data_IF_564591773427
#
_entry.id   IF_564591773427
#
_cell.length_a   1.000
_cell.length_b   1.000
_cell.length_c   1.000
_cell.angle_alpha   90.00
_cell.angle_beta   90.00
_cell.angle_gamma   90.00
#
_symmetry.space_group_name_H-M   'P 1'
#
loop_
_entity.id
_entity.type
_entity.pdbx_description
1 polymer ?
#
# COMPACT_ATOMS: atom_id res chain seq x y z
N UNK A 1 25.57 8.79 2.83
CA UNK A 1 24.34 8.51 1.44
C UNK A 1 23.45 8.90 1.20
N UNK A 2 22.96 9.40 0.17
CA UNK A 2 21.98 10.36 -0.29
C UNK A 2 20.78 9.12 -0.04
N UNK A 3 19.63 10.67 0.38
CA UNK A 3 18.14 10.42 0.70
C UNK A 3 17.62 9.06 -0.37
N UNK A 4 17.43 7.90 0.07
CA UNK A 4 16.69 7.03 -0.66
C UNK A 4 15.15 7.28 -1.35
N UNK A 5 14.62 7.06 -2.37
CA UNK A 5 13.57 6.82 -3.03
C UNK A 5 13.19 5.32 -2.64
N UNK A 6 11.31 4.93 -3.15
CA UNK A 6 10.49 3.49 -2.61
C UNK A 6 9.64 4.41 -3.38
N UNK A 7 8.94 3.79 -4.63
CA UNK A 7 7.62 3.70 -4.85
C UNK A 7 6.60 2.81 -4.02
N UNK A 8 5.17 3.41 -3.43
CA UNK A 8 4.33 2.41 -3.07
C UNK A 8 4.03 1.26 -3.55
N UNK A 9 3.58 1.32 -5.04
CA UNK A 9 3.65 0.14 -5.73
C UNK A 9 2.62 0.16 -7.25
N UNK A 10 1.69 0.45 -6.62
CA UNK A 10 0.41 0.21 -7.80
C UNK A 10 0.44 1.25 -9.37
N UNK A 11 0.43 0.93 -10.16
CA UNK A 11 0.58 1.95 -11.54
C UNK A 11 -0.70 2.01 -12.27
N UNK A 12 -1.31 2.85 -13.28
CA UNK A 12 -2.68 2.91 -13.80
C UNK A 12 -2.24 1.91 -14.78
N UNK A 13 -3.61 0.53 -14.89
CA UNK A 13 -3.85 -0.24 -15.47
C UNK A 13 -3.75 0.46 -17.12
N UNK A 14 -2.82 0.11 -18.25
CA UNK A 14 -3.46 0.59 -19.41
C UNK A 14 -4.52 0.31 -19.67
N UNK A 15 -5.13 1.17 -20.70
CA UNK A 15 -6.68 1.01 -21.26
C UNK A 15 -7.07 -0.56 -21.57
N UNK A 16 -6.30 -1.30 -22.34
CA UNK A 16 -6.34 -2.32 -22.96
C UNK A 16 -5.97 -3.99 -21.76
N UNK A 17 -5.63 -3.56 -21.10
CA UNK A 17 -5.34 -4.02 -19.41
C UNK A 17 -6.72 -4.57 -18.68
N UNK A 18 -7.62 -3.10 -18.63
CA UNK A 18 -8.38 -2.74 -17.76
C UNK A 18 -9.70 -3.71 -18.81
N UNK A 19 -9.66 -3.62 -20.13
CA UNK A 19 -10.44 -4.25 -21.24
C UNK A 19 -10.19 -5.87 -20.98
N UNK A 20 -9.26 -6.53 -20.64
CA UNK A 20 -8.64 -7.71 -21.01
C UNK A 20 -9.49 -8.33 -19.58
N UNK A 21 -9.27 -7.62 -17.92
CA UNK A 21 -10.22 -7.79 -16.77
C UNK A 21 -11.25 -8.11 -17.13
N UNK A 22 -12.06 -6.98 -17.79
CA UNK A 22 -13.79 -7.06 -18.10
C UNK A 22 -13.90 -7.97 -18.49
N UNK A 23 -13.29 -8.08 -19.93
CA UNK A 23 -13.42 -9.43 -20.79
C UNK A 23 -13.29 -10.59 -19.99
N UNK A 24 -12.16 -11.36 -19.31
CA UNK A 24 -12.14 -12.15 -18.60
C UNK A 24 -12.70 -12.67 -17.92
N UNK A 25 -13.27 -11.69 -17.14
CA UNK A 25 -14.51 -11.47 -15.96
C UNK A 25 -15.97 -12.05 -16.44
N UNK A 26 -16.20 -11.54 -17.99
CA UNK A 26 -17.29 -11.61 -18.83
C UNK A 26 -16.96 -13.26 -19.31
N UNK A 27 -15.85 -13.84 -19.13
CA UNK A 27 -16.13 -15.05 -19.56
C UNK A 27 -15.64 -15.01 -21.44
N UNK A 28 -15.22 -13.88 -22.05
CA UNK A 28 -15.65 -13.17 -23.35
C UNK A 28 -13.38 -13.87 -24.15
N UNK A 29 -12.80 -13.92 -22.95
CA UNK A 29 -11.51 -14.16 -23.35
C UNK A 29 -10.79 -15.68 -22.60
N UNK A 30 -9.99 -16.36 -23.22
CA UNK A 30 -9.48 -17.20 -22.20
C UNK A 30 -8.30 -16.81 -21.20
N UNK A 31 -8.32 -17.85 -19.80
CA UNK A 31 -6.85 -17.42 -19.53
C UNK A 31 -5.52 -16.84 -19.78
N UNK A 32 -5.75 -17.96 -21.19
CA UNK A 32 -3.90 -17.49 -21.76
C UNK A 32 -3.99 -16.18 -22.42
N UNK A 33 -5.28 -15.63 -23.01
CA UNK A 33 -5.42 -14.43 -23.52
C UNK A 33 -4.80 -12.99 -22.02
N UNK A 34 -5.54 -13.75 -20.96
CA UNK A 34 -5.90 -12.66 -19.96
C UNK A 34 -4.53 -12.58 -19.47
N UNK A 35 -3.36 -13.75 -19.09
CA UNK A 35 -2.02 -13.88 -18.81
C UNK A 35 -1.36 -12.42 -19.83
N UNK A 36 -1.48 -12.96 -21.09
CA UNK A 36 -0.85 -12.46 -21.97
C UNK A 36 -0.87 -10.78 -21.95
N UNK A 37 -2.22 -9.93 -21.47
CA UNK A 37 -2.49 -9.11 -21.29
C UNK A 37 -1.63 -8.61 -20.64
N UNK A 38 -1.86 -9.18 -18.93
CA UNK A 38 -0.90 -9.12 -17.91
C UNK A 38 0.60 -8.88 -18.28
N UNK A 39 0.98 -10.16 -18.99
CA UNK A 39 2.51 -10.33 -19.21
C UNK A 39 3.18 -8.63 -19.81
N UNK A 40 2.21 -8.63 -21.20
CA UNK A 40 2.74 -7.24 -21.48
C UNK A 40 2.53 -6.05 -21.16
N UNK A 41 1.37 -5.78 -19.81
CA UNK A 41 1.57 -4.89 -19.29
C UNK A 41 2.75 -4.87 -18.17
N UNK A 42 3.32 -5.44 -17.48
CA UNK A 42 4.08 -5.68 -16.60
C UNK A 42 5.53 -5.55 -17.21
N UNK A 43 5.48 -6.24 -18.41
CA UNK A 43 6.57 -5.59 -19.05
C UNK A 43 7.12 -4.02 -19.41
N UNK A 44 6.25 -3.67 -19.51
CA UNK A 44 5.86 -2.36 -20.20
C UNK A 44 6.30 -1.17 -18.80
N UNK A 45 5.69 -1.72 -17.37
CA UNK A 45 5.58 -1.23 -16.32
C UNK A 45 7.17 -1.25 -15.66
N UNK A 46 7.59 -2.59 -15.71
CA UNK A 46 9.19 -2.48 -15.53
C UNK A 46 10.28 -1.88 -16.28
N UNK A 47 10.09 -1.66 -17.77
CA UNK A 47 11.22 -1.21 -18.38
C UNK A 47 10.66 0.45 -18.33
N UNK A 48 9.72 1.14 -17.91
CA UNK A 48 9.26 2.44 -18.10
C UNK A 48 9.54 3.08 -16.46
N UNK A 49 9.42 1.87 -15.70
CA UNK A 49 10.43 2.07 -14.33
C UNK A 49 11.65 2.26 -14.01
N UNK A 50 12.05 1.42 -14.55
CA UNK A 50 13.63 1.24 -14.73
C UNK A 50 14.14 2.35 -15.34
N UNK A 51 13.59 3.13 -16.21
CA UNK A 51 13.44 4.20 -17.20
C UNK A 51 13.55 5.52 -16.29
N UNK A 52 13.03 5.73 -15.06
CA UNK A 52 12.71 6.31 -14.47
C UNK A 52 14.06 7.12 -13.20
N UNK A 53 15.08 5.56 -13.14
CA UNK A 53 16.35 5.97 -12.29
C UNK A 53 16.11 5.36 -10.77
N UNK A 54 14.42 4.37 -10.66
CA UNK A 54 14.16 4.38 -9.41
C UNK A 54 15.04 2.78 -9.36
N UNK A 55 15.75 2.37 -7.68
CA UNK A 55 16.48 1.96 -7.92
C UNK A 55 15.74 -0.11 -7.48
N UNK A 56 14.37 0.70 -6.65
CA UNK A 56 13.42 -1.07 -6.29
C UNK A 56 12.43 -0.82 -7.37
N UNK A 57 12.48 -1.82 -8.34
CA UNK A 57 11.04 -1.85 -9.39
C UNK A 57 10.22 -2.19 -8.82
N UNK A 58 8.79 -2.05 -9.14
CA UNK A 58 7.79 -3.13 -9.11
C UNK A 58 6.96 -3.04 -10.37
N UNK A 59 6.38 -4.50 -10.34
CA UNK A 59 5.53 -4.38 -11.58
C UNK A 59 4.09 -3.66 -11.50
N UNK A 60 4.17 -2.66 -10.50
CA UNK A 60 2.74 -1.77 -10.65
C UNK A 60 1.49 -2.63 -10.41
N UNK A 61 1.86 -3.65 -9.72
CA UNK A 61 0.53 -4.78 -9.05
C UNK A 61 -0.29 -4.67 -10.37
N UNK A 62 0.09 -4.97 -11.89
CA UNK A 62 -0.84 -5.25 -13.18
C UNK A 62 -1.00 -6.62 -13.19
N UNK A 63 -1.09 -7.70 -12.25
CA UNK A 63 -1.22 -9.10 -11.98
C UNK A 63 -2.59 -8.90 -11.23
N UNK A 64 -3.19 -8.15 -10.69
CA UNK A 64 -4.27 -8.06 -9.49
C UNK A 64 -5.05 -7.15 -10.20
N UNK A 65 -6.68 -7.23 -9.40
CA UNK A 65 -7.44 -6.28 -10.03
C UNK A 65 -7.28 -5.24 -8.62
N UNK A 66 -6.81 -5.50 -7.54
CA UNK A 66 -6.78 -4.64 -6.39
C UNK A 66 -5.46 -5.14 -5.35
N UNK A 67 -5.07 -4.21 -4.79
CA UNK A 67 -4.11 -4.34 -3.77
C UNK A 67 -4.75 -4.77 -2.51
N UNK A 68 -6.00 -4.92 -2.20
CA UNK A 68 -6.85 -5.14 -0.78
C UNK A 68 -7.50 -6.60 -1.11
N UNK A 69 -6.96 -7.31 -2.75
CA UNK A 69 -8.53 -8.08 -2.94
C UNK A 69 -7.67 -9.33 -3.60
N UNK A 70 -6.45 -9.32 -3.99
CA UNK A 70 -5.24 -10.05 -4.19
C UNK A 70 -5.66 -11.54 -3.86
N UNK A 71 -5.94 -12.02 -2.35
CA UNK A 71 -5.74 -13.20 -1.58
C UNK A 71 -6.85 -13.26 -1.00
N UNK A 72 -7.99 -12.70 -1.43
CA UNK A 72 -9.05 -13.01 -1.38
C UNK A 72 -10.72 -13.48 -2.54
N UNK A 73 -10.06 -12.53 -3.49
CA UNK A 73 -10.86 -12.58 -5.44
C UNK A 73 -9.99 -14.17 -5.05
N UNK A 74 -11.90 -15.02 -5.25
CA UNK A 74 -11.78 -15.85 -5.68
C UNK A 74 -11.60 -17.19 -4.80
N UNK A 75 -10.86 -16.86 -3.62
CA UNK A 75 -10.61 -17.77 -2.66
C UNK A 75 -11.58 -18.42 -1.45
N UNK A 76 -12.25 -17.39 -0.81
CA UNK A 76 -12.68 -18.03 0.14
C UNK A 76 -14.17 -18.81 -0.34
N UNK A 77 -13.71 -20.12 -0.05
CA UNK A 77 -14.86 -20.90 -0.33
C UNK A 77 -15.67 -20.72 0.85
N UNK A 78 -16.70 -20.65 0.99
CA UNK A 78 -17.35 -19.79 1.98
C UNK A 78 -17.36 -18.06 2.26
N UNK A 79 -17.13 -16.69 1.68
CA UNK A 79 -17.47 -15.84 1.80
C UNK A 79 -18.37 -15.13 0.85
N UNK A 80 -19.00 -14.47 1.68
CA UNK A 80 -19.87 -13.32 0.93
C UNK A 80 -19.64 -11.80 0.79
N UNK A 81 -20.30 -11.09 0.00
CA UNK A 81 -20.54 -9.89 0.47
C UNK A 81 -21.53 -9.53 1.10
N UNK A 82 -21.63 -8.12 2.10
CA UNK A 82 -22.21 -8.12 2.49
C UNK A 82 -23.32 -7.44 1.90
N UNK A 83 -24.84 -7.49 2.30
CA UNK A 83 -25.22 -6.66 1.54
C UNK A 83 -25.95 -5.65 1.85
N UNK A 84 -25.72 -3.99 0.99
CA UNK A 84 -26.31 -2.92 1.48
C UNK A 84 -24.90 -2.50 2.40
N UNK A 85 -24.92 -1.15 3.07
CA UNK A 85 -24.16 -0.43 4.65
C UNK A 85 -24.36 -1.84 5.75
N UNK A 86 -23.87 -2.57 6.01
CA UNK A 86 -24.24 -3.68 7.01
C UNK A 86 -24.33 -3.15 7.99
N UNK A 87 -25.12 -3.59 9.12
CA UNK A 87 -25.00 -3.07 10.80
C UNK A 87 -23.89 -3.35 11.34
N UNK A 88 -23.21 -4.54 10.45
CA UNK A 88 -21.92 -5.02 11.37
C UNK A 88 -20.38 -4.56 10.86
N UNK A 89 -20.96 -3.45 10.03
CA UNK A 89 -19.87 -2.76 9.75
C UNK A 89 -19.06 -3.30 8.09
N UNK A 90 -19.38 -4.03 7.20
CA UNK A 90 -18.60 -4.63 6.20
C UNK A 90 -18.15 -3.90 5.27
N UNK A 91 -18.33 -2.46 4.92
CA UNK A 91 -17.85 -1.56 4.31
C UNK A 91 -16.11 -1.22 4.59
N UNK A 92 -15.40 -1.82 3.62
CA UNK A 92 -14.09 -0.99 4.00
C UNK A 92 -13.98 0.45 4.34
N UNK A 93 -14.50 0.63 3.23
CA UNK A 93 -14.43 2.57 3.60
C UNK A 93 -15.26 3.32 2.73
N UNK A 94 -15.51 4.84 3.10
CA UNK A 94 -16.65 5.06 2.73
C UNK A 94 -15.75 6.81 2.46
N UNK A 95 -16.09 6.78 0.87
CA UNK A 95 -15.27 8.22 0.49
C UNK A 95 -15.91 9.25 0.45
N UNK A 96 -15.04 10.47 0.42
CA UNK A 96 -15.81 11.79 0.76
C UNK A 96 -16.60 11.80 -0.45
N UNK A 97 -16.92 11.57 -1.89
CA UNK A 97 -17.74 11.68 -2.90
C UNK A 97 -18.76 10.99 -2.58
N UNK A 98 -18.90 9.66 -1.89
CA UNK A 98 -19.80 8.76 -1.59
C UNK A 98 -19.76 7.16 -1.73
N UNK A 99 -18.82 7.48 -2.39
CA UNK A 99 -18.31 5.90 -3.20
C UNK A 99 -18.03 5.25 -2.06
N UNK A 100 -18.29 3.59 -2.22
CA UNK A 100 -17.58 3.02 -1.12
C UNK A 100 -17.16 1.96 -1.66
N UNK A 101 -15.82 1.21 -0.71
CA UNK A 101 -15.68 -0.63 -1.13
C UNK A 101 -15.62 -1.29 0.35
N UNK A 102 -16.21 -2.38 -0.36
CA UNK A 102 -16.57 -3.50 -0.18
C UNK A 102 -15.65 -4.60 0.62
N UNK A 103 -15.20 -4.97 1.45
CA UNK A 103 -14.82 -6.64 1.78
C UNK A 103 -15.24 -8.01 1.48
N UNK A 104 -15.44 -8.47 1.20
CA UNK A 104 -16.49 -10.10 1.92
C UNK A 104 -16.79 -10.23 3.31
N UNK A 105 -17.54 -11.12 3.71
CA UNK A 105 -17.19 -11.29 4.81
C UNK A 105 -17.04 -13.26 5.28
N UNK A 106 -16.48 -13.34 6.18
CA UNK A 106 -15.81 -14.51 5.84
C UNK A 106 -17.04 -15.31 6.71
N UNK A 107 -18.15 -16.47 6.16
CA UNK A 107 -18.65 -17.60 6.65
C UNK A 107 -18.02 -18.56 6.91
N UNK A 108 -17.12 -19.14 6.99
CA UNK A 108 -16.21 -20.17 7.68
C UNK A 108 -15.32 -20.06 7.51
N UNK A 109 -14.75 -21.14 8.07
CA UNK A 109 -13.08 -21.72 8.32
C UNK A 109 -12.39 -22.53 7.76
N UNK A 110 -11.41 -23.21 7.34
CA UNK A 110 -10.13 -22.30 7.68
C UNK A 110 -9.51 -21.06 7.14
N UNK A 111 -9.53 -19.97 6.90
CA UNK A 111 -8.61 -18.97 6.70
C UNK A 111 -7.73 -19.17 5.47
N UNK A 112 -7.66 -18.82 4.59
CA UNK A 112 -6.29 -19.23 3.46
C UNK A 112 -6.37 -18.31 2.65
N UNK A 113 -5.17 -18.09 2.22
CA UNK A 113 -5.02 -17.33 0.83
C UNK A 113 -5.17 -18.36 -0.09
N UNK A 114 -5.43 -17.74 -1.40
CA UNK A 114 -5.78 -18.51 -3.03
C UNK A 114 -4.17 -17.84 -3.22
N UNK A 115 -4.25 -16.71 -3.79
CA UNK A 115 -3.18 -16.25 -4.15
C UNK A 115 -2.19 -15.03 -3.32
N UNK A 116 -0.71 -15.51 -3.32
CA UNK A 116 -0.05 -14.32 -2.60
C UNK A 116 0.86 -13.97 -4.05
N UNK A 117 0.80 -12.87 -3.44
CA UNK A 117 1.80 -11.73 -3.93
C UNK A 117 2.80 -12.08 -4.47
N UNK A 118 3.76 -13.12 -3.59
CA UNK A 118 4.64 -13.92 -4.21
C UNK A 118 5.27 -14.55 -5.64
N UNK A 119 4.11 -15.31 -5.69
CA UNK A 119 3.31 -15.80 -6.87
C UNK A 119 3.21 -14.61 -7.88
N UNK A 120 2.64 -13.16 -7.56
CA UNK A 120 3.03 -12.34 -8.79
C UNK A 120 3.97 -12.00 -9.04
N UNK A 121 5.07 -11.94 -7.93
CA UNK A 121 6.31 -11.21 -8.36
C UNK A 121 7.20 -12.47 -9.21
N UNK A 122 7.23 -13.50 -8.50
CA UNK A 122 7.76 -14.58 -9.28
C UNK A 122 7.79 -14.70 -11.22
N UNK A 123 6.43 -14.55 -11.22
CA UNK A 123 5.72 -14.75 -12.73
C UNK A 123 6.13 -13.20 -13.05
N UNK A 124 6.58 -12.04 -12.80
CA UNK A 124 6.83 -10.56 -12.65
C UNK A 124 8.69 -10.84 -13.06
N UNK A 125 9.40 -11.19 -12.42
CA UNK A 125 10.74 -11.27 -11.94
C UNK A 125 11.39 -11.31 -13.24
N UNK A 126 10.89 -12.25 -14.32
CA UNK A 126 11.87 -12.46 -15.90
C UNK A 126 12.05 -11.18 -16.26
N UNK A 127 10.52 -9.99 -16.27
CA UNK A 127 10.63 -8.83 -16.67
C UNK A 127 11.57 -8.05 -16.22
N UNK A 128 11.97 -7.99 -15.30
CA UNK A 128 12.86 -6.87 -14.52
C UNK A 128 14.09 -6.84 -15.07
N UNK A 129 14.30 -7.86 -15.79
CA UNK A 129 15.80 -8.02 -16.59
C UNK A 129 17.44 -8.10 -15.10
N UNK A 130 16.73 -8.43 -14.28
CA UNK A 130 17.97 -8.11 -12.99
C UNK A 130 18.13 -7.16 -12.14
N UNK A 131 17.06 -6.03 -12.43
CA UNK A 131 16.77 -4.66 -11.57
C UNK A 131 16.39 -5.06 -9.98
N UNK A 132 16.48 -4.64 -9.15
CA UNK A 132 16.10 -5.06 -8.22
C UNK A 132 14.36 -4.88 -7.87
N UNK A 133 13.99 -5.55 -7.14
CA UNK A 133 12.09 -5.33 -7.03
C UNK A 133 11.82 -5.08 -5.51
N UNK A 134 11.26 -4.67 -5.34
CA UNK A 134 10.05 -4.57 -4.09
C UNK A 134 8.79 -5.08 -4.49
N UNK A 135 7.90 -5.48 -3.44
CA UNK A 135 6.22 -5.99 -2.97
C UNK A 135 5.96 -5.74 -2.07
N UNK A 136 4.55 -4.90 -2.87
CA UNK A 136 3.14 -4.70 -1.44
C UNK A 136 2.54 -5.80 -1.15
N UNK A 137 2.75 -6.06 -0.06
CA UNK A 137 1.33 -6.41 0.73
C UNK A 137 0.59 -6.16 0.88
N UNK A 138 -0.70 -6.99 1.29
CA UNK A 138 -2.23 -6.34 2.13
C UNK A 138 -1.62 -6.60 3.49
N UNK A 139 -2.16 -5.44 3.92
CA UNK A 139 -2.11 -5.73 5.64
C UNK A 139 -2.96 -6.69 6.60
N UNK A 140 -2.02 -7.14 7.60
CA UNK A 140 -2.92 -8.03 8.06
C UNK A 140 -4.36 -7.70 8.80
N UNK A 141 -4.41 -7.05 9.15
CA UNK A 141 -5.53 -5.63 9.83
C UNK A 141 -6.56 -5.22 8.95
N UNK A 142 -6.06 -5.18 7.60
CA UNK A 142 -7.23 -4.85 6.87
C UNK A 142 -8.31 -6.18 6.73
N UNK A 143 -7.02 -7.18 6.30
CA UNK A 143 -7.99 -8.53 6.23
C UNK A 143 -8.47 -9.09 7.93
N UNK A 144 -8.57 -8.73 8.92
CA UNK A 144 -8.97 -8.80 10.11
C UNK A 144 -10.81 -8.29 10.41
N UNK A 145 -10.77 -7.54 9.35
CA UNK A 145 -11.97 -6.91 8.66
C UNK A 145 -12.95 -7.74 8.19
N UNK A 146 -12.71 -9.19 7.41
CA UNK A 146 -13.01 -10.03 6.92
C UNK A 146 -14.05 -11.15 8.01
N UNK A 147 -13.69 -10.63 9.60
CA UNK A 147 -14.18 -11.96 10.07
C UNK A 147 -15.56 -10.50 10.80
N UNK A 148 -17.05 -11.04 10.98
CA UNK A 148 -17.52 -10.21 11.84
C UNK A 148 -17.39 -9.45 12.61
N UNK A 149 -17.70 -8.54 13.10
CA UNK A 149 -17.27 -7.41 13.70
C UNK A 149 -18.25 -7.69 15.19
N UNK A 150 -19.02 -8.06 15.25
CA UNK A 150 -19.91 -8.22 16.81
C UNK A 150 -20.54 -9.82 16.77
N UNK A 151 -19.69 -10.16 15.82
CA UNK A 151 -20.68 -11.50 15.53
C UNK A 151 -19.59 -12.83 15.40
N UNK A 152 -19.77 -14.18 15.41
CA UNK A 152 -19.08 -14.95 15.26
C UNK A 152 -19.30 -16.10 14.43
N UNK A 153 -18.24 -16.96 13.46
CA UNK A 153 -18.35 -18.13 12.15
C UNK A 153 -18.60 -18.93 12.85
N UNK A 154 -19.92 -19.63 12.98
CA UNK A 154 -19.77 -21.04 13.49
C UNK A 154 -18.64 -21.91 13.43
N UNK A 155 -18.41 -22.45 14.11
CA UNK A 155 -16.88 -23.73 14.01
C UNK A 155 -15.44 -23.06 13.79
N UNK A 156 -15.63 -21.78 13.92
CA UNK A 156 -14.35 -20.84 13.82
C UNK A 156 -14.11 -19.83 14.26
N UNK A 157 -13.59 -20.08 15.23
CA UNK A 157 -13.30 -18.63 16.68
C UNK A 157 -12.48 -17.82 15.63
N UNK A 158 -12.91 -16.14 16.59
CA UNK A 158 -11.65 -15.46 15.99
C UNK A 158 -10.45 -15.78 16.94
N UNK A 159 -10.02 -15.83 17.80
CA UNK A 159 -8.69 -17.21 17.85
C UNK A 159 -7.87 -17.65 16.71
N UNK A 160 -8.87 -18.22 16.16
CA UNK A 160 -8.20 -19.53 14.88
C UNK A 160 -8.07 -18.74 13.83
N UNK A 161 -9.07 -17.69 13.55
CA UNK A 161 -9.19 -16.86 12.30
C UNK A 161 -7.45 -15.83 12.75
N UNK A 162 -7.50 -15.31 13.51
CA UNK A 162 -6.48 -14.26 13.83
C UNK A 162 -4.82 -15.08 13.81
N UNK A 163 -5.08 -16.71 13.83
CA UNK A 163 -3.60 -17.08 13.72
C UNK A 163 -3.24 -17.73 12.56
N UNK A 164 -4.94 -18.17 11.88
CA UNK A 164 -4.38 -18.54 10.15
C UNK A 164 -4.23 -17.61 9.63
N UNK A 165 -4.51 -16.19 10.02
CA UNK A 165 -4.25 -14.70 9.04
C UNK A 165 -3.19 -14.59 9.68
N UNK A 166 -2.43 -14.88 10.40
CA UNK A 166 -0.76 -14.48 10.82
C UNK A 166 0.01 -15.31 10.16
N UNK A 167 -0.51 -16.47 10.27
CA UNK A 167 0.44 -17.90 9.20
C UNK A 167 0.28 -17.41 7.46
N UNK A 168 -0.66 -16.92 7.14
CA UNK A 168 -0.79 -16.63 5.62
C UNK A 168 0.05 -15.71 5.45
N UNK A 169 0.23 -14.47 6.16
CA UNK A 169 0.22 -13.02 6.17
C UNK A 169 2.16 -13.31 6.06
N UNK A 170 2.11 -13.88 7.08
CA UNK A 170 3.87 -14.29 7.46
C UNK A 170 5.01 -15.55 5.72
N UNK A 171 3.59 -16.27 5.45
CA UNK A 171 4.04 -16.99 4.08
C UNK A 171 3.79 -16.20 2.98
N UNK A 172 3.28 -14.93 3.08
CA UNK A 172 2.95 -14.03 1.72
C UNK A 172 4.46 -13.49 2.13
N UNK A 173 4.97 -12.91 3.06
CA UNK A 173 6.15 -11.75 3.38
C UNK A 173 6.94 -12.37 2.95
N UNK A 174 7.28 -14.10 3.65
CA UNK A 174 8.83 -14.68 3.36
C UNK A 174 8.30 -15.06 1.98
N UNK A 175 7.87 -15.40 1.38
CA UNK A 175 7.44 -15.92 -0.03
C UNK A 175 8.10 -14.96 -0.89
N UNK A 176 7.67 -13.37 -0.75
CA UNK A 176 8.63 -12.66 -1.24
C UNK A 176 9.92 -12.27 -1.40
N UNK A 177 10.75 -12.21 0.06
CA UNK A 177 12.08 -12.67 0.10
C UNK A 177 12.32 -14.09 -0.34
N UNK A 178 11.97 -14.83 -0.63
CA UNK A 178 12.14 -16.28 -1.37
C UNK A 178 12.55 -15.81 -2.78
N UNK A 179 11.43 -14.97 -3.26
CA UNK A 179 10.89 -14.99 -4.81
C UNK A 179 11.83 -14.28 -5.40
N UNK A 180 13.00 -13.09 -4.57
CA UNK A 180 14.22 -12.23 -4.76
C UNK A 180 14.02 -10.85 -4.61
N UNK A 181 12.81 -10.39 -3.25
CA UNK A 181 12.48 -9.23 -3.33
C UNK A 181 13.26 -8.70 -2.24
N UNK A 182 13.99 -7.80 -3.03
CA UNK A 182 14.57 -7.06 -1.71
C UNK A 182 13.78 -6.10 -0.66
N UNK A 183 12.76 -5.56 -1.11
CA UNK A 183 11.95 -5.15 0.20
C UNK A 183 10.19 -5.64 0.18
N UNK A 184 9.92 -5.12 0.81
CA UNK A 184 8.36 -5.71 1.28
C UNK A 184 7.64 -4.57 1.77
N UNK A 185 6.61 -3.97 1.56
CA UNK A 185 5.39 -3.34 1.83
C UNK A 185 4.50 -3.65 2.19
N UNK A 186 3.83 -3.74 3.24
CA UNK A 186 2.44 -3.89 4.01
C UNK A 186 1.40 -2.33 3.69
N UNK A 187 0.74 -2.56 3.33
CA UNK A 187 -0.36 -1.50 2.69
C UNK A 187 -1.56 -1.39 3.69
N UNK A 188 -1.13 -0.41 4.96
CA UNK A 188 -1.96 -0.31 6.20
C UNK A 188 -2.71 1.04 5.60
N UNK A 189 -3.85 0.79 4.56
CA UNK A 189 -4.48 2.57 4.63
C UNK A 189 -5.70 2.46 5.58
N UNK A 190 -6.14 1.24 6.39
CA UNK A 190 -6.94 1.19 6.94
C UNK A 190 -6.72 1.89 8.76
N UNK A 191 -5.58 2.24 8.85
CA UNK A 191 -4.76 2.32 9.74
C UNK A 191 -5.28 4.08 10.08
N UNK A 192 -5.10 5.26 9.44
CA UNK A 192 -6.11 6.25 9.70
C UNK A 192 -7.35 6.17 9.66
N UNK A 193 -8.01 5.45 8.40
CA UNK A 193 -9.51 5.11 8.74
C UNK A 193 -10.17 4.62 10.28
N UNK A 194 -9.34 3.31 11.04
CA UNK A 194 -9.71 3.20 12.20
C UNK A 194 -10.06 4.35 13.42
N UNK A 195 -9.12 5.63 13.00
CA UNK A 195 -9.27 6.82 13.53
C UNK A 195 -10.43 7.68 13.82
N UNK A 196 -11.06 7.33 12.34
CA UNK A 196 -12.41 7.83 11.99
C UNK A 196 -12.84 7.61 12.61
N UNK A 197 -14.80 7.88 13.26
CA UNK A 197 -15.78 7.72 13.47
C UNK A 197 -16.85 8.36 12.74
N UNK A 198 -17.10 7.26 11.88
CA UNK A 198 -17.88 7.25 10.11
C UNK A 198 -19.22 6.56 10.95
N UNK A 199 -20.61 7.06 11.73
CA UNK A 199 -21.68 5.94 11.75
C UNK A 199 -22.58 5.49 10.76
N UNK A 200 -21.93 5.95 9.55
CA UNK A 200 -21.84 4.83 8.40
C UNK A 200 -21.39 4.16 8.32
N UNK A 201 -20.74 4.01 8.74
CA UNK A 201 -19.10 3.00 8.54
C UNK A 201 -18.68 2.62 10.10
N UNK A 202 -19.95 1.41 10.69
CA UNK A 202 -19.12 1.56 12.34
C UNK A 202 -18.31 0.76 12.90
N UNK A 203 -17.29 0.19 11.94
CA UNK A 203 -15.76 -0.47 12.32
C UNK A 203 -15.47 0.61 12.54
N UNK A 204 -15.03 1.82 11.82
CA UNK A 204 -14.44 3.28 12.04
C UNK A 204 -14.14 3.76 13.84
N UNK A 205 -15.27 3.76 14.11
CA UNK A 205 -15.70 3.74 15.36
C UNK A 205 -15.32 3.04 16.63
N UNK A 206 -14.91 1.61 16.30
CA UNK A 206 -14.83 0.58 17.37
C UNK A 206 -13.15 0.47 17.83
N UNK A 207 -12.74 1.58 18.07
CA UNK A 207 -11.52 1.70 18.51
C UNK A 207 -10.46 0.72 17.80
N UNK A 208 -10.54 0.38 16.88
CA UNK A 208 -9.48 -0.91 16.41
C UNK A 208 -8.00 -0.91 16.40
N UNK A 209 -7.61 0.57 16.52
CA UNK A 209 -5.99 1.19 15.86
C UNK A 209 -5.23 0.18 17.08
N UNK A 210 -5.49 0.02 18.02
CA UNK A 210 -4.62 -0.75 18.75
C UNK A 210 -4.06 -2.24 18.34
N UNK A 211 -5.22 -3.07 18.48
CA UNK A 211 -5.96 -4.64 17.73
C UNK A 211 -4.73 -4.33 16.48
N UNK A 212 -5.06 -3.18 15.28
CA UNK A 212 -4.32 -3.92 14.06
C UNK A 212 -3.11 -3.44 14.43
N UNK A 213 -2.25 -2.74 15.48
CA UNK A 213 -0.84 -2.37 15.66
C UNK A 213 -0.28 -3.76 16.08
N UNK A 214 -0.87 -4.14 16.99
CA UNK A 214 -0.74 -5.35 17.94
C UNK A 214 -0.87 -6.41 16.59
N UNK A 215 -1.72 -6.59 15.88
CA UNK A 215 -1.81 -7.68 14.61
C UNK A 215 -0.77 -7.55 13.92
N UNK A 216 -0.01 -6.22 13.39
CA UNK A 216 0.53 -6.34 12.76
C UNK A 216 2.14 -6.94 13.00
N UNK A 217 2.27 -6.39 14.51
CA UNK A 217 3.47 -6.89 15.04
C UNK A 217 3.67 -8.55 15.05
N UNK A 218 2.26 -9.00 15.83
CA UNK A 218 2.42 -10.63 15.32
C UNK A 218 3.14 -11.12 14.27
N UNK A 219 2.88 -10.44 13.35
CA UNK A 219 3.66 -10.94 12.07
C UNK A 219 4.61 -10.59 11.75
N UNK A 220 5.59 -9.21 12.00
CA UNK A 220 6.64 -8.63 12.04
C UNK A 220 7.53 -9.26 13.06
N UNK A 221 6.91 -9.40 14.24
CA UNK A 221 7.61 -10.24 15.18
C UNK A 221 8.17 -11.41 15.18
N UNK A 222 7.78 -12.38 13.67
CA UNK A 222 7.98 -13.82 13.22
C UNK A 222 9.40 -13.81 12.74
N UNK A 223 10.06 -12.18 11.93
CA UNK A 223 11.05 -12.04 11.17
C UNK A 223 12.07 -11.51 12.06
N UNK A 224 13.45 -11.73 11.88
CA UNK A 224 14.44 -11.14 12.36
C UNK A 224 15.03 -10.20 12.04
N UNK A 225 15.51 -8.98 13.27
CA UNK A 225 15.44 -7.84 13.62
C UNK A 225 16.35 -7.15 11.78
N UNK A 226 17.22 -8.08 11.33
CA UNK A 226 17.92 -7.70 9.83
C UNK A 226 16.70 -8.00 9.12
N UNK A 227 16.13 -8.80 8.85
CA UNK A 227 14.38 -9.00 8.09
C UNK A 227 14.10 -7.60 8.07
N UNK A 228 13.66 -7.53 9.08
CA UNK A 228 12.29 -6.19 9.28
C UNK A 228 13.36 -4.78 8.81
N UNK A 229 14.45 -4.88 8.55
CA UNK A 229 14.68 -3.39 7.90
C UNK A 229 14.43 -3.63 6.95
N UNK A 230 14.11 -4.47 5.97
CA UNK A 230 13.36 -4.57 4.76
C UNK A 230 11.66 -4.71 4.73
N UNK A 231 11.23 -4.49 5.94
CA UNK A 231 9.77 -4.71 5.92
C UNK A 231 9.45 -3.34 6.10
N UNK A 232 8.65 -2.88 5.50
CA UNK A 232 7.88 -0.86 5.89
C UNK A 232 6.54 -1.43 5.59
N UNK A 233 6.06 -0.25 6.02
CA UNK A 233 4.42 0.03 6.73
C UNK A 233 4.20 1.34 5.64
N UNK A 234 3.13 0.88 4.97
CA UNK A 234 2.96 2.46 3.79
C UNK A 234 1.11 2.44 4.57
N UNK A 235 1.13 3.92 4.97
CA UNK A 235 -0.23 4.52 5.13
C UNK A 235 -0.56 5.57 4.31
N UNK A 236 -1.96 5.82 4.15
CA UNK A 236 -2.65 6.95 3.35
C UNK A 236 -3.77 7.71 3.90
N UNK A 237 -4.54 8.27 3.00
CA UNK A 237 -5.56 8.64 3.61
C UNK A 237 -6.87 7.71 2.61
N UNK A 238 -6.16 7.20 2.02
CA UNK A 238 -7.11 5.89 0.78
C UNK A 238 -7.41 6.92 0.00
N UNK A 239 -6.68 6.70 -1.01
CA UNK A 239 -7.06 7.21 -2.53
C UNK A 239 -7.70 6.36 -3.72
N UNK A 240 -9.00 6.75 -4.16
CA UNK A 240 -9.75 6.01 -5.20
C UNK A 240 -10.52 6.89 -5.97
N UNK A 241 -10.86 6.50 -6.87
CA UNK A 241 -12.05 7.21 -7.92
C UNK A 241 -11.59 8.69 -7.57
N UNK A 242 -10.22 9.64 -7.52
CA UNK A 242 -10.05 10.86 -7.41
C UNK A 242 -10.35 11.44 -5.56
N UNK A 243 -11.02 11.10 -4.76
CA UNK A 243 -11.52 10.87 -3.53
C UNK A 243 -10.57 9.81 -2.56
N UNK A 244 -10.96 10.58 -1.01
CA UNK A 244 -10.25 9.90 -0.26
C UNK A 244 -11.39 9.62 0.67
N UNK A 245 -10.91 8.90 1.91
CA UNK A 245 -11.74 8.16 3.17
C UNK A 245 -11.27 9.04 4.33
N UNK A 246 -10.03 9.33 4.42
CA UNK A 246 -9.91 9.64 5.79
C UNK A 246 -9.23 11.40 5.95
N UNK A 247 -8.97 12.25 4.96
CA UNK A 247 -7.96 12.53 5.06
C UNK A 247 -8.37 14.27 5.69
N UNK A 248 -9.63 13.91 6.77
CA UNK A 248 -9.99 14.56 7.84
C UNK A 248 -9.83 14.20 8.99
N UNK A 249 -9.19 13.15 8.95
CA UNK A 249 -8.71 12.43 10.28
C UNK A 249 -7.00 13.03 10.69
N UNK A 250 -6.73 13.79 11.59
CA UNK A 250 -5.33 14.66 11.89
C UNK A 250 -4.04 13.21 12.45
N UNK A 251 -3.11 13.34 11.82
CA UNK A 251 -1.95 11.99 11.60
C UNK A 251 -1.75 11.91 13.10
N UNK A 252 -1.88 13.25 14.09
CA UNK A 252 -1.32 12.72 15.77
C UNK A 252 -2.50 11.89 15.85
N UNK A 253 -3.56 11.21 15.43
CA UNK A 253 -4.26 10.40 16.02
C UNK A 253 -3.64 9.04 15.77
N UNK A 254 -2.96 8.57 14.78
CA UNK A 254 -2.36 7.65 14.22
C UNK A 254 -0.85 7.43 14.17
N UNK A 255 0.04 8.61 14.03
CA UNK A 255 1.60 8.08 14.08
C UNK A 255 2.18 7.74 15.06
N UNK A 256 1.69 7.73 16.50
CA UNK A 256 2.41 7.96 17.53
C UNK A 256 2.35 5.90 17.60
N UNK A 257 0.68 5.56 17.07
CA UNK A 257 0.99 4.29 17.52
C UNK A 257 1.52 3.74 15.97
N UNK A 258 1.26 4.53 15.10
CA UNK A 258 1.72 3.50 14.00
C UNK A 258 3.64 2.94 13.87
N UNK A 259 4.23 3.84 14.38
CA UNK A 259 5.27 4.19 15.28
C UNK A 259 6.15 2.87 16.07
N UNK A 260 4.97 2.57 16.69
CA UNK A 260 4.82 1.01 17.35
C UNK A 260 5.21 -0.08 16.90
N UNK A 261 4.48 -0.41 15.50
CA UNK A 261 4.73 -1.54 14.48
C UNK A 261 6.18 -1.41 14.36
N UNK A 262 6.96 -3.04 14.88
CA UNK A 262 8.54 -3.14 14.73
C UNK A 262 8.97 -3.60 13.25
N UNK A 263 8.31 -2.45 12.12
CA UNK A 263 8.68 -2.48 10.94
C UNK A 263 10.02 -1.19 10.84
N UNK A 264 10.73 -1.72 9.88
CA UNK A 264 12.27 -1.23 9.44
C UNK A 264 12.40 0.33 8.76
N UNK A 265 10.63 0.44 8.11
CA UNK A 265 10.43 1.97 7.25
C UNK A 265 9.42 2.29 6.96
N UNK A 266 8.70 3.44 6.85
CA UNK A 266 7.50 3.85 6.56
C UNK A 266 7.64 4.65 5.38
N UNK A 267 6.26 4.53 4.54
CA UNK A 267 5.95 5.53 3.45
C UNK A 267 4.47 6.16 3.82
N UNK A 268 4.66 7.20 3.95
CA UNK A 268 3.79 8.06 4.77
C UNK A 268 3.41 9.47 3.57
N UNK A 269 2.41 9.12 3.66
CA UNK A 269 1.38 10.52 2.80
C UNK A 269 1.63 11.51 3.00
N UNK A 270 2.20 12.59 2.52
CA UNK A 270 2.96 13.92 3.21
C UNK A 270 2.75 14.72 1.79
N UNK A 271 2.32 14.82 0.63
CA UNK A 271 2.87 15.98 -0.13
C UNK A 271 1.13 16.46 -0.34
N UNK A 272 -0.07 15.69 -0.10
CA UNK A 272 -1.46 16.24 0.25
C UNK A 272 -1.87 16.74 1.52
N UNK A 273 -0.91 16.60 2.36
CA UNK A 273 -1.05 17.83 3.72
C UNK A 273 -1.31 19.18 3.81
N UNK A 274 -1.74 19.78 4.48
CA UNK A 274 -2.18 20.94 4.61
C UNK A 274 -1.19 21.54 5.58
N UNK A 275 -0.76 21.18 6.37
CA UNK A 275 0.63 21.35 7.45
C UNK A 275 1.27 20.56 7.52
N UNK A 276 2.63 20.47 6.62
CA UNK A 276 3.28 19.45 6.25
C UNK A 276 4.45 19.66 7.38
N UNK A 277 4.45 21.20 7.89
CA UNK A 277 5.61 20.67 9.28
C UNK A 277 5.36 20.26 10.24
N UNK A 278 4.01 20.60 11.08
CA UNK A 278 3.17 19.84 11.83
C UNK A 278 3.32 18.15 11.98
N UNK A 279 3.20 17.93 10.55
CA UNK A 279 3.67 16.12 10.63
C UNK A 279 4.88 15.93 10.33
N UNK A 280 6.03 16.56 10.04
CA UNK A 280 7.28 16.50 9.72
C UNK A 280 7.76 16.59 11.41
N UNK A 281 7.25 17.16 12.39
CA UNK A 281 7.71 17.72 13.46
C UNK A 281 7.12 16.28 14.71
N UNK A 282 5.74 15.65 14.37
CA UNK A 282 5.07 14.85 14.91
C UNK A 282 6.31 13.02 14.12
N UNK A 283 6.62 12.91 13.47
CA UNK A 283 7.30 12.02 12.92
C UNK A 283 9.06 12.20 13.36
N UNK A 284 9.12 13.59 13.24
CA UNK A 284 10.92 13.58 13.92
C UNK A 284 10.62 12.80 15.61
N UNK A 285 9.33 13.15 16.29
CA UNK A 285 9.51 12.72 17.62
C UNK A 285 8.74 11.91 17.92
N UNK A 286 8.12 10.73 17.37
CA UNK A 286 7.73 9.47 17.35
C UNK A 286 8.22 8.72 16.57
N UNK A 287 9.18 8.82 15.33
CA UNK A 287 9.91 7.63 15.10
C UNK A 287 11.35 7.45 16.25
N UNK A 288 11.67 5.86 15.87
CA UNK A 288 12.69 5.57 16.88
C UNK A 288 13.25 4.59 16.43
N UNK A 289 14.06 4.19 17.13
CA UNK A 289 15.05 2.67 16.88
C UNK A 289 14.61 1.27 17.93
N UNK A 290 14.01 0.17 17.61
CA UNK A 290 13.09 -0.50 18.49
C UNK A 290 14.35 -1.01 19.13
N UNK A 291 13.42 -2.21 20.41
CA UNK A 291 13.84 -2.87 21.25
C UNK A 291 15.19 -3.77 21.01
N UNK A 292 15.05 -4.33 19.70
CA UNK A 292 15.83 -4.69 19.02
C UNK A 292 16.44 -4.17 18.05
N UNK A 293 16.85 -2.64 18.09
CA UNK A 293 18.27 -2.14 17.38
C UNK A 293 17.89 -1.88 16.11
N UNK A 294 16.11 -2.02 15.59
CA UNK A 294 16.17 -1.62 14.48
C UNK A 294 15.73 -0.08 14.45
N UNK A 295 16.76 0.53 13.47
CA UNK A 295 16.19 1.68 12.98
C UNK A 295 14.82 2.28 12.15
N UNK A 296 14.27 3.07 12.28
CA UNK A 296 12.94 3.64 11.37
C UNK A 296 13.51 4.02 10.75
N UNK A 297 13.05 4.16 9.24
CA UNK A 297 13.27 5.49 8.66
C UNK A 297 11.96 5.93 7.59
N UNK A 298 11.25 7.01 7.95
CA UNK A 298 10.21 7.55 7.38
C UNK A 298 10.58 8.43 6.01
N UNK A 299 10.13 7.17 4.75
CA UNK A 299 9.62 7.97 3.38
C UNK A 299 8.47 8.70 3.54
N UNK A 300 9.20 10.00 3.26
CA UNK A 300 7.84 11.04 3.49
C UNK A 300 7.35 11.11 1.72
N UNK A 301 6.03 11.07 1.75
CA UNK A 301 4.89 11.44 0.23
C UNK A 301 5.68 13.36 0.07
N UNK A 302 6.37 12.90 -1.43
CA UNK A 302 6.15 13.77 -2.28
C UNK A 302 6.41 14.49 -3.35
N UNK A 303 5.06 13.39 -3.61
CA UNK A 303 4.27 13.34 -5.10
C UNK A 303 3.28 13.20 -4.39
N UNK A 304 1.70 13.69 -4.82
CA UNK A 304 0.32 13.33 -4.65
C UNK A 304 0.19 12.56 -6.24
N UNK A 305 -0.37 11.07 -5.96
CA UNK A 305 -1.29 10.54 -7.15
C UNK A 305 -2.26 11.08 -7.94
N UNK A 306 -3.48 11.84 -6.93
CA UNK A 306 -4.47 12.87 -7.12
C UNK A 306 -4.55 13.81 -7.96
N UNK A 307 -3.39 14.31 -7.98
CA UNK A 307 -2.80 15.62 -8.45
C UNK A 307 -2.57 15.42 -9.80
N UNK A 308 -3.45 15.95 -11.13
CA UNK A 308 -2.64 15.83 -12.48
C UNK A 308 -1.23 16.95 -12.93
N UNK A 309 -1.34 17.80 -11.77
CA UNK A 309 -0.20 18.26 -11.98
C UNK A 309 1.43 17.80 -11.27
N UNK A 310 2.24 17.71 -12.39
CA UNK A 310 3.44 17.28 -11.89
C UNK A 310 4.48 17.67 -11.09
N UNK A 311 4.76 17.38 -10.08
CA UNK A 311 5.91 18.04 -9.31
C UNK A 311 7.12 18.08 -9.73
N UNK A 312 7.57 19.34 -9.85
CA UNK A 312 9.13 19.26 -10.59
C UNK A 312 10.22 19.02 -9.23
N UNK A 313 11.44 18.75 -9.36
CA UNK A 313 12.42 18.41 -8.83
C UNK A 313 13.17 19.27 -8.07
N UNK A 314 13.07 20.65 -8.18
CA UNK A 314 12.79 21.50 -7.26
C UNK A 314 11.85 21.83 -5.60
N UNK A 315 10.65 21.62 -6.45
CA UNK A 315 9.36 21.26 -5.22
C UNK A 315 9.86 19.91 -4.31
N UNK A 316 10.18 19.48 -5.06
CA UNK A 316 10.30 17.91 -4.32
C UNK A 316 11.96 18.10 -3.48
N UNK A 317 13.00 18.94 -3.75
CA UNK A 317 13.89 18.87 -3.12
C UNK A 317 13.94 19.89 -1.74
N UNK A 318 12.44 20.73 -2.26
CA UNK A 318 12.33 21.76 -1.05
C UNK A 318 11.81 21.25 -0.33
N UNK A 319 10.73 20.19 0.03
CA UNK A 319 9.84 19.58 0.62
C UNK A 319 11.17 18.82 1.55
N UNK A 320 11.98 17.83 0.81
CA UNK A 320 13.04 17.21 1.69
C UNK A 320 14.03 17.89 2.76
N UNK A 321 13.98 19.21 2.12
CA UNK A 321 15.47 19.97 2.50
C UNK A 321 14.60 20.69 3.94
N UNK A 322 12.89 21.23 4.27
CA UNK A 322 11.94 21.69 5.04
C UNK A 322 12.21 19.96 5.88
N UNK A 323 11.35 19.02 5.25
CA UNK A 323 11.61 17.53 6.54
C UNK A 323 12.81 17.30 7.15
N UNK A 324 13.98 17.64 6.98
CA UNK A 324 15.28 17.34 7.30
C UNK A 324 15.55 18.47 8.50
N UNK A 325 15.10 19.47 8.80
CA UNK A 325 15.25 20.25 9.90
C UNK A 325 13.93 19.45 11.10
N UNK A 326 13.37 18.50 10.71
CA UNK A 326 12.86 17.76 12.00
C UNK A 326 13.03 16.50 11.92
N UNK A 327 13.56 15.86 10.85
CA UNK A 327 13.15 14.37 10.61
C UNK A 327 15.20 14.22 10.34
N UNK A 328 15.92 13.62 11.51
CA UNK A 328 17.10 13.10 11.04
C UNK A 328 17.59 12.20 9.70
N UNK A 329 18.38 13.08 8.73
CA UNK A 329 18.51 12.45 7.29
C UNK A 329 18.81 11.27 7.36
N UNK A 330 19.18 10.33 8.50
CA UNK A 330 19.76 9.13 7.88
C UNK A 330 18.48 8.04 8.31
N UNK A 331 17.40 9.00 8.69
CA UNK A 331 15.97 8.28 8.77
C UNK A 331 14.87 9.07 7.87
N UNK A 332 15.23 9.38 7.15
CA UNK A 332 14.72 10.13 6.07
C UNK A 332 14.44 9.16 4.33
N UNK A 333 13.72 9.58 3.55
CA UNK A 333 13.54 8.65 2.87
C UNK A 333 12.27 9.97 1.64
N UNK A 334 12.46 9.87 0.06
CA UNK A 334 11.40 9.95 -0.63
C UNK A 334 10.04 9.01 -1.07
N UNK A 335 9.44 9.38 -1.11
CA UNK A 335 8.03 8.31 -1.58
C UNK A 335 7.16 9.35 -2.10
N UNK A 336 6.02 8.37 -2.70
CA UNK A 336 4.82 9.04 -3.34
C UNK A 336 3.83 9.01 -1.82
N UNK A 337 2.68 9.61 -2.23
CA UNK A 337 1.49 9.79 -1.08
C UNK A 337 0.61 8.10 -1.05
N UNK A 338 0.87 8.02 -2.19
CA UNK A 338 -0.07 6.22 -2.16
C UNK A 338 0.50 5.87 -3.61
N UNK A 339 -0.13 4.87 -3.79
CA UNK A 339 0.10 3.98 -5.64
C UNK A 339 -0.54 5.32 -6.25
N UNK A 340 -0.38 4.60 -7.45
CA UNK A 340 -1.45 5.58 -8.58
C UNK A 340 -2.53 5.34 -8.79
N UNK A 341 -2.24 4.14 -9.02
CA UNK A 341 -4.03 3.27 -9.23
C UNK A 341 -3.99 2.15 -8.11
N UNK A 342 -4.81 2.26 -6.72
CA UNK A 342 -5.31 0.91 -6.27
C UNK A 342 -5.90 -0.31 -6.78
N UNK A 343 -6.73 0.43 -7.77
CA UNK A 343 -7.85 -0.88 -8.08
C UNK A 343 -7.37 -0.64 -9.90
N UNK A 344 -7.79 -1.69 -10.44
CA UNK A 344 -7.68 -2.14 -12.15
C UNK A 344 -8.68 -1.10 -12.78
N UNK A 345 -9.87 -0.73 -12.36
CA UNK A 345 -10.42 -0.15 -12.88
C UNK A 345 -10.47 1.07 -12.51
N UNK A 346 -10.12 2.66 -12.79
CA UNK A 346 -10.40 3.92 -12.62
C UNK A 346 -10.98 4.19 -13.81
N UNK A 347 -12.70 4.80 -13.19
CA UNK A 347 -13.64 4.90 -13.91
C UNK A 347 -13.36 6.31 -14.62
N UNK A 348 -12.88 7.30 -13.62
CA UNK A 348 -12.91 8.99 -13.98
C UNK A 348 -11.54 9.49 -13.14
N UNK A 349 -10.33 8.65 -13.77
CA UNK A 349 -8.85 9.62 -13.81
C UNK A 349 -8.54 10.71 -13.63
N UNK A 350 -8.40 11.54 -12.79
CA UNK A 350 -8.55 13.35 -13.45
C UNK A 350 -6.93 13.52 -14.18
N UNK A 351 -6.73 12.35 -14.61
CA UNK A 351 -5.94 12.93 -15.70
C UNK A 351 -6.38 12.04 -17.21
N UNK A 352 -7.41 12.13 -17.55
CA UNK A 352 -8.37 11.84 -18.45
C UNK A 352 -8.31 10.42 -18.99
N UNK A 353 -7.35 9.97 -19.42
CA UNK A 353 -7.07 8.34 -19.54
C UNK A 353 -6.39 7.40 -18.47
N UNK A 354 -6.92 6.64 -18.60
CA UNK A 354 -5.84 5.25 -17.79
C UNK A 354 -4.13 5.92 -18.36
N UNK A 355 -3.92 5.17 -19.52
CA UNK A 355 -2.83 5.79 -20.66
C UNK A 355 -2.13 7.01 -20.52
N UNK A 356 -2.62 7.88 -20.13
CA UNK A 356 -1.95 9.38 -19.80
C UNK A 356 -1.63 9.35 -18.78
N UNK A 357 -2.89 9.02 -16.88
CA UNK A 357 -2.49 9.12 -16.24
C UNK A 357 -1.32 8.01 -15.78
N UNK A 358 -0.67 7.00 -16.72
CA UNK A 358 0.10 6.14 -16.48
C UNK A 358 1.49 7.11 -16.76
N UNK A 359 1.75 7.67 -18.14
CA UNK A 359 2.57 8.76 -18.92
C UNK A 359 2.79 9.42 -16.94
N UNK A 360 1.92 10.43 -16.82
CA UNK A 360 2.54 11.07 -15.60
C UNK A 360 2.85 10.19 -14.31
N UNK A 361 2.25 9.33 -14.43
CA UNK A 361 3.18 8.40 -12.84
C UNK A 361 4.30 8.42 -13.34
N UNK A 362 4.98 7.85 -14.44
CA UNK A 362 5.94 7.92 -14.53
C UNK A 362 7.14 9.08 -14.30
N UNK A 363 6.93 10.23 -15.17
CA UNK A 363 7.13 11.62 -15.05
C UNK A 363 7.61 11.78 -13.30
N UNK A 364 6.43 11.90 -12.74
CA UNK A 364 6.19 11.82 -11.54
C UNK A 364 7.64 11.51 -10.34
N UNK A 365 7.60 10.15 -10.76
CA UNK A 365 8.32 9.01 -10.32
C UNK A 365 9.52 9.65 -10.74
N UNK A 366 10.23 9.93 -12.05
CA UNK A 366 11.22 10.70 -12.11
C UNK A 366 11.66 11.81 -11.56
N UNK A 367 10.96 12.34 -11.54
CA UNK A 367 11.10 13.92 -10.75
C UNK A 367 11.31 14.05 -9.12
N UNK A 368 10.74 12.65 -8.55
CA UNK A 368 10.98 12.67 -7.28
C UNK A 368 12.54 11.97 -7.21
N UNK A 369 12.97 11.14 -7.86
CA UNK A 369 14.00 10.61 -7.70
C UNK A 369 14.89 11.98 -7.89
N UNK A 370 15.19 12.79 -8.90
CA UNK A 370 15.81 13.81 -9.26
C UNK A 370 15.75 14.61 -7.79
N UNK A 371 14.50 15.29 -7.36
CA UNK A 371 14.74 16.26 -6.13
C UNK A 371 15.70 15.57 -4.93
N UNK A 372 15.06 13.83 -4.63
CA UNK A 372 15.80 13.49 -3.72
C UNK A 372 17.62 13.56 -4.05
N UNK A 373 18.01 13.84 -4.92
CA UNK A 373 19.86 13.90 -5.22
C UNK A 373 19.49 15.10 -5.19
N UNK A 374 19.17 16.03 -5.54
CA UNK A 374 19.61 17.71 -5.30
C UNK A 374 19.13 17.77 -3.51
N UNK A 375 18.35 17.22 -3.32
CA UNK A 375 17.90 17.41 -1.80
C UNK A 375 19.45 16.58 -0.92
N UNK A 376 19.72 15.33 -1.31
CA UNK A 376 21.58 14.62 -1.01
C UNK A 376 21.86 15.70 -1.09
N UNK A 377 22.30 16.42 -2.22
CA UNK A 377 23.78 17.52 -2.40
C UNK A 377 23.32 19.16 -1.49
N UNK A 378 22.15 19.39 -1.39
CA UNK A 378 22.04 20.66 -0.73
C UNK A 378 22.33 20.26 0.88
N UNK A 379 22.05 18.74 0.89
CA UNK A 379 22.66 18.22 2.59
C UNK A 379 23.54 17.99 2.67
N UNK A 380 24.33 17.73 1.96
CA UNK A 380 26.04 17.01 1.95
C UNK A 380 26.22 15.87 2.34
N UNK A 381 25.23 15.31 1.90
CA UNK A 381 24.80 13.86 2.31
C UNK A 381 25.13 12.53 0.98
#
# INVERSE_FOLDING_TARGET
MGIPTEVVGSLPRPTYLQEAYAAYDAGKISQAEFIKAQDKSVEDSLAKMSATGEVLVTDGEQRCSSFATYPITDTLGGTGLAEGLAADGQYFAIFDDGHHRQLPRLVKGPFKYKTYAYENLKKSQPYAKGHPMKQAVIAPSMLYLLYPLNGTVEGYPREQFVEDLVNECEKDIRGCFEAGAQRVSIDFTEGRLAAKNDPRNPWTGANLLKTFVDLNNKVLDRFTPEERKNIGIHTCPGGDCDSVHSYDVDYHELLPSMFQMNAGYFLIQLASEKDKAKVYEEIGKTIRTDANGVKQVAFIGVINPLNPTIETPEQVCESLVEASKYISPDQLGATDDCGFSPFSIDVKPKHGSPDYAREVAFQKITNRIKGAKMASEKLGI
#
